data_IF_540291154381
#
_entry.id   IF_540291154381
#
_cell.length_a   1.000
_cell.length_b   1.000
_cell.length_c   1.000
_cell.angle_alpha   90.00
_cell.angle_beta   90.00
_cell.angle_gamma   90.00
#
_symmetry.space_group_name_H-M   'P 1'
#
loop_
_entity.id
_entity.type
_entity.pdbx_description
1 polymer ?
#
# COMPACT_ATOMS: atom_id res chain seq x y z
N UNK A 1 21.40 -20.63 16.77
CA UNK A 1 19.76 -20.78 16.15
C UNK A 1 19.14 -20.83 16.92
N UNK A 2 17.83 -20.45 16.89
CA UNK A 2 16.80 -20.29 17.39
C UNK A 2 15.28 -20.54 16.92
N UNK A 3 14.37 -21.04 17.22
CA UNK A 3 13.22 -21.84 16.33
C UNK A 3 12.02 -20.30 16.18
N UNK A 4 11.98 -19.84 15.05
CA UNK A 4 11.47 -18.87 13.95
C UNK A 4 10.15 -17.93 15.17
N UNK A 5 9.55 -19.33 15.63
CA UNK A 5 8.24 -18.75 16.50
C UNK A 5 8.84 -17.64 17.59
N UNK A 6 10.35 -17.77 18.09
CA UNK A 6 10.38 -16.66 19.23
C UNK A 6 10.46 -15.33 18.48
N UNK A 7 11.24 -15.73 16.99
CA UNK A 7 11.63 -14.26 16.62
C UNK A 7 10.03 -13.56 15.80
N UNK A 8 9.75 -14.34 16.24
CA UNK A 8 7.95 -13.87 15.14
C UNK A 8 7.52 -12.45 15.48
N UNK A 9 7.48 -12.60 17.08
CA UNK A 9 6.91 -11.29 17.82
C UNK A 9 7.86 -10.30 18.42
N UNK A 10 9.49 -10.23 17.65
CA UNK A 10 10.11 -9.48 18.10
C UNK A 10 9.56 -7.77 17.51
N UNK A 11 9.89 -6.75 18.24
CA UNK A 11 9.02 -5.15 17.92
C UNK A 11 10.03 -5.07 16.54
N UNK A 12 11.06 -5.31 16.12
CA UNK A 12 11.91 -4.56 15.08
C UNK A 12 11.16 -6.05 13.39
N UNK A 13 10.63 -7.12 14.15
CA UNK A 13 9.90 -7.95 12.72
C UNK A 13 8.73 -8.05 12.77
N UNK A 14 8.11 -7.25 13.98
CA UNK A 14 6.92 -6.69 13.57
C UNK A 14 6.97 -5.05 12.49
N UNK A 15 7.76 -4.23 13.32
CA UNK A 15 7.38 -3.26 12.83
C UNK A 15 8.12 -3.36 10.97
N UNK A 16 8.88 -4.12 10.57
CA UNK A 16 9.35 -4.10 9.40
C UNK A 16 8.37 -4.75 8.43
N UNK A 17 7.40 -5.86 9.15
CA UNK A 17 6.02 -6.04 8.22
C UNK A 17 5.43 -5.24 8.21
N UNK A 18 5.00 -4.52 9.09
CA UNK A 18 3.97 -3.50 8.81
C UNK A 18 4.23 -2.12 8.17
N UNK A 19 5.60 -2.05 8.02
CA UNK A 19 6.05 -1.01 6.82
C UNK A 19 6.44 -1.03 5.59
N UNK A 20 6.67 -2.62 5.41
CA UNK A 20 6.76 -3.20 3.94
C UNK A 20 4.69 -2.97 3.10
N UNK A 21 4.41 -3.55 4.50
CA UNK A 21 3.10 -3.49 3.67
C UNK A 21 2.07 -2.39 3.50
N UNK A 22 2.33 -1.37 4.55
CA UNK A 22 1.76 0.04 4.42
C UNK A 22 2.56 0.70 3.45
N UNK A 23 4.09 0.97 3.22
CA UNK A 23 4.34 1.94 2.15
C UNK A 23 3.49 1.14 1.03
N UNK A 24 3.18 0.34 0.48
CA UNK A 24 1.71 -0.28 -0.49
C UNK A 24 0.96 0.26 -0.74
N UNK A 25 0.31 0.32 0.57
CA UNK A 25 -1.08 0.92 0.87
C UNK A 25 -0.70 2.11 0.62
N UNK A 26 -0.17 2.83 1.14
CA UNK A 26 -0.28 4.17 1.09
C UNK A 26 -0.55 4.67 -0.32
N UNK A 27 0.90 4.44 -1.23
CA UNK A 27 1.16 4.65 -2.25
C UNK A 27 -0.34 4.60 -3.16
N UNK A 28 -1.03 3.32 -3.18
CA UNK A 28 -2.25 3.38 -4.03
C UNK A 28 -3.21 4.10 -3.70
N UNK A 29 -3.74 4.31 -2.11
CA UNK A 29 -4.36 4.88 -1.48
C UNK A 29 -4.68 6.65 -1.70
N UNK A 30 -3.20 7.02 -1.92
CA UNK A 30 -2.71 8.53 -2.21
C UNK A 30 -2.87 8.62 -4.00
N UNK A 31 -2.85 7.97 -4.50
CA UNK A 31 -3.19 7.24 -6.48
C UNK A 31 -4.66 7.74 -6.31
N UNK A 32 -5.06 6.69 -5.63
CA UNK A 32 -6.70 6.90 -5.99
C UNK A 32 -7.22 8.20 -5.32
N UNK A 33 -6.95 8.73 -4.40
CA UNK A 33 -7.30 9.98 -4.04
C UNK A 33 -6.91 11.09 -5.08
N UNK A 34 -6.02 11.19 -5.59
CA UNK A 34 -5.49 11.81 -6.76
C UNK A 34 -5.85 11.78 -8.15
N UNK A 35 -6.64 10.59 -8.25
CA UNK A 35 -7.62 9.86 -9.38
C UNK A 35 -8.84 10.37 -8.61
N UNK A 36 -9.43 10.57 -7.92
CA UNK A 36 -10.65 11.07 -7.56
C UNK A 36 -10.63 13.15 -7.39
N UNK A 37 -9.68 13.62 -7.18
CA UNK A 37 -9.70 14.89 -7.24
C UNK A 37 -9.85 15.15 -8.68
N UNK A 38 -8.73 14.43 -9.99
CA UNK A 38 -8.82 14.99 -11.24
C UNK A 38 -9.72 14.42 -11.96
N UNK A 39 -10.50 13.52 -11.91
CA UNK A 39 -11.37 12.91 -12.69
C UNK A 39 -13.05 13.80 -11.80
N UNK A 40 -12.70 13.50 -11.30
CA UNK A 40 -14.19 14.02 -10.47
C UNK A 40 -14.11 15.56 -9.15
N UNK A 41 -13.69 16.65 -9.56
CA UNK A 41 -13.54 17.39 -8.91
C UNK A 41 -14.78 17.87 -7.84
N UNK A 42 -16.01 17.90 -8.31
CA UNK A 42 -16.66 18.60 -7.88
C UNK A 42 -17.57 17.36 -7.08
N UNK A 43 -17.34 15.72 -7.01
CA UNK A 43 -18.10 14.88 -6.40
C UNK A 43 -17.20 14.56 -4.98
N UNK A 44 -15.77 14.92 -5.70
CA UNK A 44 -14.51 15.17 -4.55
C UNK A 44 -14.91 15.65 -3.67
N UNK A 45 -14.99 17.62 -3.18
CA UNK A 45 -15.17 18.35 -2.74
C UNK A 45 -16.22 17.83 -1.85
N UNK A 46 -16.91 17.92 -2.53
CA UNK A 46 -18.69 16.96 -1.72
C UNK A 46 -18.56 16.13 -1.26
N UNK A 47 -17.91 14.61 -1.10
CA UNK A 47 -17.80 13.57 -0.76
C UNK A 47 -16.73 13.78 0.49
N UNK A 48 -15.82 14.29 0.42
CA UNK A 48 -14.50 13.88 0.70
C UNK A 48 -14.36 14.58 2.27
N UNK A 49 -14.10 13.60 3.22
CA UNK A 49 -14.25 14.29 4.57
C UNK A 49 -12.53 14.08 5.16
N UNK A 50 -12.22 14.02 6.39
CA UNK A 50 -11.16 13.88 7.10
C UNK A 50 -11.59 12.65 7.89
N UNK A 51 -12.94 12.63 7.83
CA UNK A 51 -13.09 11.16 8.49
C UNK A 51 -13.25 10.10 7.79
N UNK A 52 -13.48 10.04 6.59
CA UNK A 52 -13.21 9.17 5.59
C UNK A 52 -11.73 8.63 5.49
N UNK A 53 -10.57 10.11 5.64
CA UNK A 53 -9.43 9.37 5.22
C UNK A 53 -9.07 8.72 6.33
N UNK A 54 -9.39 9.02 7.79
CA UNK A 54 -8.88 8.79 8.60
C UNK A 54 -9.67 6.95 8.76
N UNK A 55 -10.72 6.29 8.26
CA UNK A 55 -11.09 5.47 8.45
C UNK A 55 -10.58 4.33 7.44
N UNK A 56 -9.92 5.03 6.41
CA UNK A 56 -9.38 4.16 5.22
C UNK A 56 -7.71 3.93 6.27
N UNK A 57 -6.63 5.01 6.40
CA UNK A 57 -5.99 4.79 7.59
C UNK A 57 -5.96 3.47 8.38
N UNK A 58 -7.49 3.91 9.22
CA UNK A 58 -7.36 2.80 10.42
C UNK A 58 -7.80 1.45 9.32
N UNK A 59 -8.58 0.83 8.06
CA UNK A 59 -8.73 0.01 7.75
C UNK A 59 -7.74 -0.59 7.05
N UNK A 60 -6.42 -0.03 6.59
CA UNK A 60 -5.26 -0.04 6.09
C UNK A 60 -4.51 -0.78 7.40
N UNK A 61 -4.54 -0.09 8.51
CA UNK A 61 -3.89 -0.95 9.95
C UNK A 61 -4.65 -2.46 10.41
N UNK A 62 -5.95 -2.32 10.75
CA UNK A 62 -6.68 -3.77 10.34
C UNK A 62 -6.26 -4.67 9.60
N UNK A 63 -5.73 -4.41 7.71
CA UNK A 63 -5.62 -4.94 7.01
C UNK A 63 -4.38 -5.90 7.57
N UNK A 64 -3.41 -4.73 7.55
CA UNK A 64 -2.12 -5.05 8.04
C UNK A 64 -1.83 -6.08 8.69
N UNK A 65 -3.05 -6.24 10.14
CA UNK A 65 -2.93 -6.96 11.40
C UNK A 65 -3.55 -8.56 11.25
N UNK A 66 -4.91 -8.50 10.33
CA UNK A 66 -5.48 -9.51 9.45
C UNK A 66 -3.95 -10.10 8.96
N UNK A 67 -3.46 -10.04 8.06
CA UNK A 67 -2.04 -10.32 7.11
C UNK A 67 -1.02 -10.77 7.89
N UNK A 68 -1.01 -9.86 9.16
CA UNK A 68 -0.33 -10.42 10.27
C UNK A 68 -0.63 -11.97 10.78
N UNK A 69 -1.40 -12.01 11.51
CA UNK A 69 -1.77 -12.96 12.32
C UNK A 69 -2.03 -14.18 10.95
N UNK A 70 -2.49 -14.15 9.49
CA UNK A 70 -2.23 -15.27 8.60
C UNK A 70 -1.19 -15.73 8.43
N UNK A 71 0.17 -14.80 8.62
CA UNK A 71 1.49 -14.78 8.70
C UNK A 71 2.09 -16.40 9.66
N UNK A 72 1.30 -15.73 10.88
CA UNK A 72 1.78 -16.24 12.66
C UNK A 72 0.72 -18.00 12.05
N UNK A 73 -0.41 -17.93 11.51
CA UNK A 73 -0.80 -19.20 11.55
C UNK A 73 0.35 -19.74 10.52
N UNK A 74 0.30 -19.58 9.14
CA UNK A 74 0.81 -20.33 7.99
C UNK A 74 2.30 -20.61 8.18
N UNK A 75 2.96 -20.07 9.61
CA UNK A 75 4.36 -20.15 10.44
C UNK A 75 4.13 -21.37 11.39
N UNK A 76 2.95 -21.21 11.93
CA UNK A 76 2.63 -22.31 13.19
C UNK A 76 2.08 -23.80 12.47
N UNK A 77 1.99 -23.80 11.21
CA UNK A 77 1.86 -24.81 9.96
C UNK A 77 2.90 -25.17 9.38
N UNK A 78 3.67 -25.01 9.25
CA UNK A 78 4.69 -25.00 8.79
C UNK A 78 5.81 -26.06 9.35
N UNK A 79 6.90 -26.63 8.39
CA UNK A 79 7.81 -27.19 9.94
C UNK A 79 9.07 -26.14 10.56
N UNK A 80 9.17 -26.51 11.81
CA UNK A 80 9.71 -26.07 12.47
C UNK A 80 11.28 -25.90 12.15
N UNK A 81 11.40 -24.40 11.88
CA UNK A 81 12.73 -24.04 11.24
C UNK A 81 13.50 -23.20 12.82
N UNK A 82 14.85 -23.45 12.34
CA UNK A 82 16.08 -22.94 13.29
C UNK A 82 16.55 -21.45 12.10
N UNK A 83 16.39 -20.31 12.82
CA UNK A 83 16.86 -19.46 12.51
C UNK A 83 18.02 -19.21 13.08
N UNK A 84 19.13 -17.57 12.43
CA UNK A 84 19.90 -17.09 12.97
C UNK A 84 19.31 -16.46 14.94
N UNK A 85 20.24 -16.17 15.59
CA UNK A 85 19.80 -15.49 16.87
C UNK A 85 19.50 -13.86 16.66
N UNK A 86 20.33 -13.38 15.78
CA UNK A 86 19.94 -12.18 15.19
C UNK A 86 18.31 -11.82 14.42
N UNK A 87 17.60 -13.18 14.47
CA UNK A 87 16.25 -13.17 14.02
C UNK A 87 15.90 -11.98 12.82
N UNK A 88 16.93 -12.15 11.88
CA UNK A 88 16.64 -10.93 10.50
C UNK A 88 14.95 -11.47 10.11
N UNK A 89 14.11 -10.50 9.70
CA UNK A 89 12.77 -10.02 9.52
C UNK A 89 12.85 -11.66 7.93
N UNK A 90 13.22 -11.71 7.03
CA UNK A 90 13.44 -11.87 5.73
C UNK A 90 13.80 -13.75 5.71
N UNK A 91 14.34 -13.78 7.30
CA UNK A 91 13.92 -15.47 7.60
C UNK A 91 13.38 -16.09 8.39
N UNK A 92 12.73 -15.08 8.77
CA UNK A 92 11.50 -15.43 10.19
C UNK A 92 9.78 -16.01 9.32
N UNK A 93 9.88 -15.42 8.14
CA UNK A 93 8.91 -16.17 7.87
C UNK A 93 8.63 -17.22 7.15
N UNK A 94 7.82 -17.94 6.47
CA UNK A 94 7.85 -19.53 5.72
C UNK A 94 7.97 -18.68 4.29
N UNK A 95 8.33 -19.58 3.26
CA UNK A 95 8.41 -19.09 2.11
C UNK A 95 7.43 -18.53 1.77
N UNK A 96 6.20 -19.66 1.84
CA UNK A 96 4.35 -18.94 1.52
C UNK A 96 4.09 -17.94 1.95
N UNK A 97 4.20 -17.44 3.03
CA UNK A 97 4.15 -16.19 3.76
C UNK A 97 5.13 -15.09 3.50
N UNK A 98 6.46 -15.38 2.65
CA UNK A 98 7.72 -14.45 2.43
C UNK A 98 7.17 -14.04 0.98
N UNK A 99 6.40 -15.18 0.26
CA UNK A 99 6.13 -15.13 -1.54
C UNK A 99 4.62 -13.91 -1.00
N UNK A 100 3.89 -14.51 -0.65
CA UNK A 100 2.55 -13.27 -0.27
C UNK A 100 2.74 -12.17 0.15
N UNK A 101 3.34 -11.91 0.96
CA UNK A 101 4.01 -11.00 1.19
C UNK A 101 5.03 -9.95 0.46
N UNK A 102 5.69 -10.25 -0.55
CA UNK A 102 6.44 -9.56 -1.71
C UNK A 102 5.49 -9.57 -2.71
N UNK A 103 4.51 -10.53 -3.17
CA UNK A 103 3.24 -10.67 -3.87
C UNK A 103 2.53 -9.26 -4.06
N UNK A 104 2.05 -8.80 -2.51
CA UNK A 104 0.91 -7.97 -2.23
C UNK A 104 1.96 -6.54 -2.43
N UNK A 105 3.01 -6.76 -1.87
CA UNK A 105 3.89 -5.14 -1.96
C UNK A 105 3.61 -5.19 -3.60
N UNK A 106 4.52 -5.63 -4.35
CA UNK A 106 4.51 -5.68 -5.71
C UNK A 106 3.14 -5.35 -6.47
N UNK A 107 1.97 -5.74 -6.07
CA UNK A 107 0.89 -5.76 -6.88
C UNK A 107 0.75 -4.07 -6.55
N UNK A 108 0.51 -3.95 -5.14
CA UNK A 108 -0.26 -2.46 -4.60
C UNK A 108 0.76 -1.10 -5.39
N UNK A 109 2.07 -1.19 -5.31
CA UNK A 109 2.85 -0.81 -5.85
C UNK A 109 2.31 -0.38 -7.04
N UNK A 110 2.43 -1.68 -7.75
CA UNK A 110 2.27 -1.73 -9.68
C UNK A 110 1.10 -0.50 -9.58
N UNK A 111 -0.21 -1.14 -8.79
CA UNK A 111 -2.00 -0.86 -9.19
C UNK A 111 -1.13 0.62 -9.10
N UNK A 112 -0.84 1.06 -8.05
CA UNK A 112 -0.51 2.90 -7.73
C UNK A 112 0.27 3.35 -8.44
N UNK A 113 1.38 2.78 -8.91
CA UNK A 113 1.96 3.72 -10.07
C UNK A 113 1.37 3.34 -11.26
N UNK A 114 1.10 2.41 -11.46
CA UNK A 114 0.03 2.26 -12.96
C UNK A 114 -0.76 3.58 -12.78
N UNK A 115 -1.81 3.69 -12.17
CA UNK A 115 -2.68 4.86 -11.52
C UNK A 115 -2.43 6.11 -12.35
N UNK A 116 -0.86 6.50 -11.71
CA UNK A 116 -0.61 7.78 -12.35
C UNK A 116 -0.43 7.77 -14.33
N UNK A 117 -0.31 6.50 -14.95
CA UNK A 117 -0.54 7.12 -16.44
C UNK A 117 -2.02 7.89 -16.84
N UNK A 118 -3.18 7.26 -16.19
CA UNK A 118 -4.32 8.14 -16.80
C UNK A 118 -4.44 9.28 -16.07
N UNK A 119 -3.81 9.40 -14.83
CA UNK A 119 -3.90 10.88 -14.24
C UNK A 119 -3.07 11.83 -15.09
N UNK A 120 -1.35 11.70 -15.33
CA UNK A 120 -0.82 12.33 -15.94
C UNK A 120 -1.82 13.07 -17.60
N UNK A 121 -2.34 11.69 -18.17
CA UNK A 121 -3.08 12.04 -19.59
C UNK A 121 -4.23 13.33 -19.50
N UNK A 122 -4.52 12.90 -18.53
CA UNK A 122 -5.58 14.15 -18.53
C UNK A 122 -5.01 15.14 -17.98
N UNK A 123 -4.41 15.62 -16.88
CA UNK A 123 -3.88 16.87 -16.79
C UNK A 123 -3.17 17.29 -17.93
N UNK A 124 -2.24 16.90 -18.32
CA UNK A 124 -1.96 17.04 -20.08
C UNK A 124 -3.29 17.67 -20.87
N UNK A 125 -4.03 16.69 -21.18
CA UNK A 125 -5.81 17.36 -21.70
C UNK A 125 -6.30 18.48 -21.23
N UNK A 126 -6.36 18.91 -20.15
CA UNK A 126 -7.01 19.97 -19.64
C UNK A 126 -5.90 21.08 -19.77
N UNK A 127 -4.38 20.79 -19.67
CA UNK A 127 -3.89 21.87 -19.80
C UNK A 127 -3.64 22.81 -21.34
N UNK A 128 -3.69 21.35 -22.39
CA UNK A 128 -4.19 21.97 -23.62
C UNK A 128 -5.19 22.40 -23.74
N UNK A 129 -6.66 22.19 -23.19
CA UNK A 129 -7.58 22.88 -23.25
C UNK A 129 -8.02 24.12 -22.60
N UNK A 130 -7.29 24.72 -21.59
CA UNK A 130 -6.84 25.66 -21.05
C UNK A 130 -6.41 26.70 -21.97
N UNK A 131 -4.93 26.00 -22.61
CA UNK A 131 -4.57 27.09 -23.66
C UNK A 131 -5.54 27.68 -24.98
N UNK A 132 -5.79 26.65 -25.29
CA UNK A 132 -6.93 26.77 -26.52
C UNK A 132 -8.08 28.01 -26.08
N UNK A 133 -9.08 28.24 -24.72
CA UNK A 133 -9.70 29.26 -24.62
C UNK A 133 -8.62 30.62 -24.44
N UNK A 134 -7.68 30.97 -23.78
CA UNK A 134 -7.28 32.46 -24.03
C UNK A 134 -6.72 32.81 -25.48
N UNK A 135 -6.39 31.95 -26.72
CA UNK A 135 -6.60 32.50 -27.39
C UNK A 135 -7.61 32.45 -28.44
N UNK A 136 -8.96 32.03 -27.79
CA UNK A 136 -9.94 32.43 -28.53
C UNK A 136 -10.58 33.85 -27.79
N UNK A 137 -10.39 33.98 -26.28
CA UNK A 137 -10.98 35.50 -25.94
C UNK A 137 -10.13 36.03 -26.53
N UNK A 138 -9.23 36.61 -27.14
CA UNK A 138 -7.95 37.61 -27.47
C UNK A 138 -8.48 37.93 -29.13
N UNK A 139 -9.64 37.27 -29.35
CA UNK A 139 -10.16 37.99 -30.93
C UNK A 139 -11.26 39.12 -30.54
#
# INVERSE_FOLDING_TARGET
MVPASVCFFKYYVVVFFYTQIMVGIMVVLVSIERCAVIFFPIWYILSYTRKKALLAILGSLIFCFVLHVICYLLLVSSPPRNISILCYGSSVYPPVASNLLTSLRISLSAIGIGLYVPITLRICQLKVTSRSHVFVQSS
#
